data_IF_343636032136
#
_entry.id   IF_343636032136
#
_cell.length_a   1.000
_cell.length_b   1.000
_cell.length_c   1.000
_cell.angle_alpha   90.00
_cell.angle_beta   90.00
_cell.angle_gamma   90.00
#
_symmetry.space_group_name_H-M   'P 1'
#
loop_
_entity.id
_entity.type
_entity.pdbx_description
1 polymer ?
#
# COMPACT_ATOMS: atom_id res chain seq x y z
N UNK A 1 12.24 -54.36 40.16
CA UNK A 1 11.36 -52.85 40.26
C UNK A 1 12.35 -51.91 40.16
N UNK A 2 11.81 -51.22 38.65
CA UNK A 2 12.65 -49.65 38.46
C UNK A 2 12.20 -48.67 39.40
N UNK A 3 12.99 -48.45 40.22
CA UNK A 3 13.08 -46.89 41.14
C UNK A 3 12.39 -45.71 40.21
N UNK A 4 11.05 -45.29 40.25
CA UNK A 4 10.52 -43.94 39.56
C UNK A 4 11.86 -42.60 40.01
N UNK A 5 12.31 -42.26 39.24
CA UNK A 5 13.02 -40.91 39.67
C UNK A 5 11.69 -40.06 39.70
N UNK A 6 11.89 -39.25 40.31
CA UNK A 6 10.71 -37.93 40.26
C UNK A 6 11.52 -36.71 40.33
N UNK A 7 11.08 -35.73 39.54
CA UNK A 7 11.81 -34.39 39.80
C UNK A 7 11.72 -33.65 40.96
N UNK A 8 12.40 -33.00 41.27
CA UNK A 8 12.60 -32.20 42.65
C UNK A 8 11.35 -31.21 42.45
N UNK A 9 10.79 -30.59 43.29
CA UNK A 9 10.42 -29.57 43.55
C UNK A 9 11.45 -27.77 43.00
N UNK A 10 12.62 -28.41 43.57
CA UNK A 10 13.56 -27.29 43.69
C UNK A 10 14.33 -27.35 41.98
N UNK A 11 14.16 -28.30 41.00
CA UNK A 11 14.63 -28.38 40.38
C UNK A 11 13.75 -27.45 39.12
N UNK A 12 12.37 -27.75 39.44
CA UNK A 12 11.22 -27.07 38.16
C UNK A 12 11.18 -25.36 39.00
N UNK A 13 11.16 -25.47 39.97
CA UNK A 13 11.72 -23.85 40.46
C UNK A 13 13.19 -23.22 39.62
N UNK A 14 13.91 -23.42 39.75
CA UNK A 14 15.45 -23.41 38.65
C UNK A 14 15.05 -23.06 37.27
N UNK A 15 14.19 -24.21 36.70
CA UNK A 15 13.59 -24.22 35.49
C UNK A 15 13.28 -23.01 35.00
N UNK A 16 12.05 -22.68 35.93
CA UNK A 16 10.87 -21.83 35.86
C UNK A 16 12.02 -19.96 35.67
N UNK A 17 12.46 -20.05 36.51
CA UNK A 17 13.38 -18.77 37.15
C UNK A 17 13.96 -18.69 35.79
N UNK A 18 14.83 -19.37 35.23
CA UNK A 18 15.87 -19.36 33.93
C UNK A 18 14.90 -19.37 32.67
N UNK A 19 13.79 -19.86 32.59
CA UNK A 19 12.76 -19.39 31.70
C UNK A 19 11.94 -17.87 31.75
N UNK A 20 11.63 -17.76 32.51
CA UNK A 20 11.51 -16.61 32.79
C UNK A 20 12.26 -15.15 32.24
N UNK A 21 13.87 -15.02 32.61
CA UNK A 21 14.46 -14.23 32.38
C UNK A 21 14.90 -14.42 31.18
N UNK A 22 14.83 -15.47 30.18
CA UNK A 22 15.15 -15.93 28.57
C UNK A 22 14.18 -15.27 27.94
N UNK A 23 12.62 -15.46 28.56
CA UNK A 23 11.32 -14.74 27.68
C UNK A 23 11.33 -13.23 27.75
N UNK A 24 12.00 -13.21 29.16
CA UNK A 24 12.16 -11.33 29.42
C UNK A 24 12.78 -10.47 28.00
N UNK A 25 13.50 -11.34 27.69
CA UNK A 25 14.21 -11.11 26.58
C UNK A 25 14.15 -10.97 25.24
N UNK A 26 13.24 -12.37 24.78
CA UNK A 26 13.41 -12.99 23.87
C UNK A 26 12.04 -12.74 23.08
N UNK A 27 10.37 -12.30 24.46
CA UNK A 27 9.69 -11.86 23.41
C UNK A 27 9.58 -9.85 23.32
N UNK A 28 10.21 -9.13 23.71
CA UNK A 28 10.43 -7.92 23.06
C UNK A 28 10.88 -8.03 21.55
N UNK A 29 12.47 -8.87 21.71
CA UNK A 29 13.05 -8.82 20.68
C UNK A 29 12.17 -9.72 19.45
N UNK A 30 11.46 -10.84 19.90
CA UNK A 30 10.66 -11.68 18.40
C UNK A 30 9.69 -10.29 18.02
N UNK A 31 8.63 -9.95 18.79
CA UNK A 31 8.06 -8.84 18.29
C UNK A 31 8.62 -7.63 17.51
N UNK A 32 9.60 -7.21 17.83
CA UNK A 32 10.33 -6.02 16.64
C UNK A 32 10.99 -6.89 15.49
N UNK A 33 11.41 -7.98 15.54
CA UNK A 33 11.77 -8.56 14.73
C UNK A 33 10.33 -8.79 13.53
N UNK A 34 9.31 -9.88 13.85
CA UNK A 34 8.05 -9.44 13.53
C UNK A 34 7.77 -8.32 12.45
N UNK A 35 7.74 -7.24 13.43
CA UNK A 35 6.97 -5.87 13.02
C UNK A 35 7.81 -5.37 11.12
N UNK A 36 9.40 -5.82 11.76
CA UNK A 36 10.44 -5.66 10.35
C UNK A 36 10.23 -6.45 9.15
N UNK A 37 9.46 -7.62 9.39
CA UNK A 37 8.91 -8.91 8.20
C UNK A 37 7.80 -8.00 7.57
N UNK A 38 7.18 -7.47 8.41
CA UNK A 38 6.03 -6.99 7.87
C UNK A 38 6.69 -5.81 6.59
N UNK A 39 7.15 -4.83 7.00
CA UNK A 39 7.95 -3.86 6.51
C UNK A 39 7.89 -4.44 5.22
N UNK A 40 8.28 -5.06 4.78
CA UNK A 40 9.01 -5.83 3.16
C UNK A 40 7.70 -5.67 1.97
N UNK A 41 6.59 -5.84 2.53
CA UNK A 41 5.59 -6.23 1.69
C UNK A 41 5.29 -4.37 1.42
N UNK A 42 4.95 -4.00 2.01
CA UNK A 42 5.08 -2.22 1.30
C UNK A 42 6.08 -1.89 1.00
N UNK A 43 7.40 -1.99 0.94
CA UNK A 43 8.51 -1.80 -0.03
C UNK A 43 7.93 -2.52 -1.67
N UNK A 44 7.75 -4.11 -1.05
CA UNK A 44 7.53 -4.65 -2.71
C UNK A 44 6.07 -4.01 -3.31
N UNK A 45 5.17 -3.44 -2.85
CA UNK A 45 3.82 -3.13 -3.85
C UNK A 45 4.02 -1.52 -3.72
N UNK A 46 5.03 -0.31 -3.22
CA UNK A 46 5.43 0.46 -3.74
C UNK A 46 6.01 0.41 -4.93
N UNK A 47 6.96 -0.14 -5.25
CA UNK A 47 7.59 -0.49 -5.84
C UNK A 47 6.28 -1.31 -7.86
N UNK A 48 5.87 -2.37 -6.98
CA UNK A 48 4.74 -2.64 -8.39
C UNK A 48 4.01 -1.65 -8.73
N UNK A 49 3.35 -0.36 -7.68
CA UNK A 49 2.97 0.69 -8.08
C UNK A 49 3.84 2.03 -8.94
N UNK A 50 4.55 1.91 -8.20
CA UNK A 50 5.98 3.00 -9.48
C UNK A 50 5.89 2.13 -10.89
N UNK A 51 6.04 0.56 -10.98
CA UNK A 51 6.35 0.19 -12.41
C UNK A 51 5.37 0.09 -13.10
N UNK A 52 3.97 0.12 -12.49
CA UNK A 52 2.67 0.28 -12.94
C UNK A 52 2.30 1.56 -13.25
N UNK A 53 2.65 2.67 -12.79
CA UNK A 53 2.37 3.82 -13.18
C UNK A 53 3.42 4.25 -14.29
N UNK A 54 4.78 3.63 -14.26
CA UNK A 54 5.70 4.15 -15.31
C UNK A 54 5.18 2.94 -16.46
N UNK A 55 4.97 2.11 -16.10
CA UNK A 55 3.98 1.68 -17.91
C UNK A 55 2.88 2.02 -18.07
N UNK A 56 1.82 2.38 -17.76
CA UNK A 56 0.83 3.46 -17.83
C UNK A 56 1.30 4.63 -18.55
N UNK A 57 2.17 5.11 -17.95
CA UNK A 57 2.55 6.53 -18.58
C UNK A 57 3.00 6.29 -19.83
N UNK A 58 3.89 5.12 -20.44
CA UNK A 58 4.46 5.18 -21.55
C UNK A 58 3.84 4.54 -22.99
N UNK A 59 2.13 4.19 -22.36
CA UNK A 59 1.31 4.06 -22.89
C UNK A 59 0.67 5.42 -23.52
N UNK A 60 -0.03 5.53 -24.67
CA UNK A 60 -0.09 6.45 -25.18
C UNK A 60 -1.87 6.42 -25.33
N UNK A 61 -2.61 7.33 -24.48
CA UNK A 61 -3.84 7.67 -24.17
C UNK A 61 -4.41 8.57 -24.98
N UNK A 62 -5.16 7.76 -25.90
CA UNK A 62 -6.01 8.58 -26.91
C UNK A 62 -7.70 9.05 -25.70
N UNK A 63 -7.93 10.19 -24.98
CA UNK A 63 -9.25 10.05 -24.42
C UNK A 63 -9.78 11.11 -25.64
N UNK A 64 -10.86 10.23 -25.89
CA UNK A 64 -11.80 10.79 -27.43
C UNK A 64 -12.19 12.44 -25.66
N UNK A 65 -11.52 13.45 -26.04
CA UNK A 65 -12.03 14.66 -25.92
C UNK A 65 -13.46 14.72 -26.23
N UNK A 66 -14.26 15.22 -25.39
CA UNK A 66 -15.67 15.99 -25.81
C UNK A 66 -15.47 15.80 -27.21
N UNK A 67 -16.52 15.24 -27.89
CA UNK A 67 -17.37 15.38 -29.62
C UNK A 67 -17.81 16.62 -29.59
N UNK A 68 -16.67 17.59 -30.07
CA UNK A 68 -17.14 18.86 -30.36
C UNK A 68 -17.37 18.88 -32.01
N UNK A 69 -18.84 18.91 -31.79
CA UNK A 69 -19.32 19.47 -33.31
C UNK A 69 -18.76 20.23 -33.82
N UNK A 70 -18.06 20.32 -35.11
CA UNK A 70 -17.08 20.79 -35.80
C UNK A 70 -17.74 22.11 -36.55
N UNK A 71 -19.01 21.82 -36.32
CA UNK A 71 -20.20 22.97 -37.14
C UNK A 71 -19.88 24.47 -36.48
N UNK A 72 -18.76 24.44 -35.06
CA UNK A 72 -19.50 25.73 -34.25
C UNK A 72 -17.82 25.99 -34.12
N UNK A 73 -17.02 26.29 -34.57
CA UNK A 73 -15.20 26.50 -35.02
C UNK A 73 -15.08 26.29 -33.37
N UNK A 74 -15.50 24.71 -33.09
CA UNK A 74 -14.68 25.04 -31.78
C UNK A 74 -12.68 24.11 -31.53
N UNK A 75 -12.11 24.53 -31.19
CA UNK A 75 -11.65 23.78 -30.97
C UNK A 75 -11.04 22.48 -30.32
N UNK A 76 -10.52 21.78 -31.07
CA UNK A 76 -9.96 20.63 -30.55
C UNK A 76 -8.76 20.76 -29.27
N UNK A 77 -9.03 20.83 -28.19
CA UNK A 77 -7.95 20.75 -27.30
C UNK A 77 -7.00 19.12 -27.09
N UNK A 78 -5.88 19.82 -27.92
CA UNK A 78 -4.69 18.92 -28.04
C UNK A 78 -4.41 18.42 -26.60
N UNK A 79 -4.82 16.72 -26.17
CA UNK A 79 -4.54 16.48 -24.66
C UNK A 79 -3.20 15.76 -24.90
N UNK A 80 -2.39 16.13 -23.46
CA UNK A 80 -1.14 15.27 -24.05
C UNK A 80 -1.19 13.67 -24.05
N UNK A 81 -0.55 13.32 -24.95
CA UNK A 81 -0.45 11.66 -25.37
C UNK A 81 0.01 10.80 -24.13
N UNK A 82 0.41 11.41 -23.12
CA UNK A 82 0.98 10.57 -21.88
C UNK A 82 0.34 11.43 -20.79
N UNK A 83 0.34 10.38 -19.83
CA UNK A 83 0.39 11.41 -18.03
C UNK A 83 -0.13 9.90 -17.02
N UNK A 84 -0.25 10.07 -16.06
CA UNK A 84 -0.75 8.91 -15.14
C UNK A 84 -2.33 8.81 -14.66
N UNK A 85 -2.96 7.73 -14.65
CA UNK A 85 -3.45 7.02 -13.88
C UNK A 85 -4.68 8.56 -13.10
N UNK A 86 -5.88 8.54 -13.46
CA UNK A 86 -6.88 9.60 -13.26
C UNK A 86 -8.19 9.53 -13.99
N UNK A 87 -9.16 9.60 -13.37
CA UNK A 87 -10.83 9.52 -12.86
C UNK A 87 -10.85 10.46 -14.33
N UNK A 88 -12.10 9.61 -15.42
CA UNK A 88 -12.66 9.61 -16.86
C UNK A 88 -12.82 11.69 -16.78
N UNK A 89 -13.09 12.33 -15.76
CA UNK A 89 -13.58 13.69 -15.94
C UNK A 89 -12.38 14.62 -15.37
N UNK A 90 -11.34 13.78 -15.16
CA UNK A 90 -10.17 14.72 -14.34
C UNK A 90 -8.96 14.82 -14.39
N UNK A 91 -8.81 15.21 -15.99
CA UNK A 91 -7.22 14.48 -16.49
C UNK A 91 -5.78 15.31 -16.09
N UNK A 92 -6.39 16.16 -15.40
CA UNK A 92 -5.26 17.04 -14.51
C UNK A 92 -4.88 16.52 -13.05
N UNK A 93 -5.52 15.13 -12.78
CA UNK A 93 -5.32 14.28 -11.14
C UNK A 93 -5.81 13.63 -11.20
N UNK A 94 -5.45 12.88 -10.20
CA UNK A 94 -6.15 11.46 -9.77
C UNK A 94 -5.69 11.17 -8.12
N UNK A 95 -6.57 10.84 -7.45
CA UNK A 95 -6.13 9.97 -5.80
C UNK A 95 -7.04 8.94 -6.09
N UNK A 96 -6.29 8.28 -5.44
CA UNK A 96 -6.95 6.59 -6.02
C UNK A 96 -7.64 6.26 -4.17
N UNK A 97 -7.60 7.44 -3.52
CA UNK A 97 -7.98 7.22 -2.09
C UNK A 97 -7.50 5.71 -1.25
N UNK A 98 -7.16 6.22 0.47
CA UNK A 98 -6.45 5.25 0.90
C UNK A 98 -7.56 4.01 1.17
N UNK A 99 -6.57 2.80 0.01
CA UNK A 99 -7.90 1.39 0.33
C UNK A 99 -6.72 0.51 0.60
N UNK A 100 -7.28 -0.40 1.63
CA UNK A 100 -8.24 -0.60 2.75
C UNK A 100 -8.64 0.80 3.35
N UNK A 101 -9.68 1.65 3.76
CA UNK A 101 -9.77 2.75 4.39
C UNK A 101 -9.15 2.58 5.23
N UNK A 102 -8.45 3.50 5.69
CA UNK A 102 -7.70 3.97 6.88
C UNK A 102 -8.48 3.94 8.15
N UNK A 103 -9.63 4.03 8.26
CA UNK A 103 -10.86 3.87 9.42
C UNK A 103 -10.55 2.22 9.50
N UNK A 104 -10.33 1.58 8.79
CA UNK A 104 -10.09 -0.24 8.88
C UNK A 104 -9.14 -0.89 10.16
N UNK A 105 -9.48 -0.80 11.05
CA UNK A 105 -8.57 -1.67 11.66
C UNK A 105 -7.69 -3.17 11.33
N UNK A 106 -7.01 -3.05 10.55
CA UNK A 106 -6.58 -4.32 9.86
C UNK A 106 -5.63 -5.15 11.16
N UNK A 107 -5.50 -5.00 12.30
CA UNK A 107 -5.13 -5.97 13.66
C UNK A 107 -6.18 -6.50 13.68
N UNK A 108 -7.51 -6.30 13.46
CA UNK A 108 -8.84 -7.18 14.27
C UNK A 108 -9.06 -8.34 13.02
N UNK A 109 -8.42 -8.36 11.85
CA UNK A 109 -8.36 -9.35 10.95
C UNK A 109 -7.47 -10.29 11.12
N UNK A 110 -8.04 -11.89 10.31
CA UNK A 110 -7.44 -13.06 10.45
C UNK A 110 -5.56 -12.59 10.22
N UNK A 111 -4.96 -12.85 11.40
CA UNK A 111 -3.73 -12.97 11.29
C UNK A 111 -3.07 -11.72 11.43
N UNK A 112 -3.95 -10.69 12.25
CA UNK A 112 -3.14 -9.09 12.08
C UNK A 112 -3.65 -8.50 10.54
N UNK A 113 -4.06 -9.19 9.85
CA UNK A 113 -3.85 -8.00 8.58
C UNK A 113 -5.37 -7.48 8.25
N UNK A 114 -5.64 -7.02 6.71
CA UNK A 114 -6.40 -6.79 5.98
C UNK A 114 -6.73 -7.75 5.16
N UNK A 115 -8.08 -8.11 5.47
CA UNK A 115 -8.40 -9.33 4.31
C UNK A 115 -9.64 -9.08 3.14
N UNK A 116 -9.34 -9.01 2.12
CA UNK A 116 -10.61 -8.75 1.14
C UNK A 116 -11.03 -9.73 0.79
N UNK A 117 -12.76 -9.51 0.88
CA UNK A 117 -13.50 -10.49 0.63
C UNK A 117 -14.91 -9.92 0.00
N UNK A 118 -15.85 -10.38 -0.55
CA UNK A 118 -17.53 -9.85 -0.87
C UNK A 118 -18.13 -10.20 0.58
N UNK A 119 -18.54 -8.84 0.27
CA UNK A 119 -19.85 -8.83 2.02
C UNK A 119 -19.77 -8.89 3.08
N UNK A 120 -17.85 -8.21 3.20
CA UNK A 120 -17.08 -7.85 4.52
C UNK A 120 -17.27 -8.67 5.99
N UNK A 121 -17.48 -9.89 5.77
CA UNK A 121 -18.33 -10.91 6.83
C UNK A 121 -17.53 -10.16 8.38
N UNK A 122 -16.94 -9.60 8.66
CA UNK A 122 -16.45 -9.24 10.32
C UNK A 122 -15.50 -7.93 10.34
N UNK A 123 -14.95 -7.48 11.65
CA UNK A 123 -13.79 -6.69 11.55
C UNK A 123 -12.67 -7.13 10.42
N UNK A 124 -11.59 -6.36 10.06
CA UNK A 124 -10.32 -6.39 9.25
C UNK A 124 -10.52 -6.93 7.51
N UNK A 125 -11.90 -7.22 7.35
CA UNK A 125 -12.73 -7.43 6.10
C UNK A 125 -12.61 -5.80 5.52
N UNK A 126 -12.93 -6.15 4.50
CA UNK A 126 -13.17 -4.94 3.23
C UNK A 126 -13.65 -5.65 2.20
N UNK A 127 -14.37 -4.66 1.47
CA UNK A 127 -14.74 -5.29 0.18
C UNK A 127 -14.04 -5.14 -1.42
N UNK A 128 -13.31 -6.15 -1.84
CA UNK A 128 -12.66 -6.15 -3.13
C UNK A 128 -12.96 -4.74 -3.98
N UNK A 129 -14.54 -4.85 -4.15
CA UNK A 129 -14.03 -3.27 -4.95
C UNK A 129 -13.99 -2.30 -4.89
N UNK A 130 -13.31 -2.09 -3.75
CA UNK A 130 -12.94 -0.99 -3.14
C UNK A 130 -11.81 -0.50 -3.86
N UNK A 131 -10.97 -1.60 -4.64
CA UNK A 131 -10.13 -1.07 -5.45
C UNK A 131 -10.23 -0.90 -7.40
N UNK A 132 -11.64 -2.08 -7.42
CA UNK A 132 -11.97 -1.98 -8.81
C UNK A 132 -12.96 -0.69 -9.22
N UNK A 133 -13.61 -0.29 -8.02
CA UNK A 133 -14.20 1.08 -8.41
C UNK A 133 -13.55 1.99 -8.35
N UNK A 134 -12.65 2.40 -8.44
CA UNK A 134 -11.61 3.14 -8.53
C UNK A 134 -10.83 3.83 -9.79
N UNK A 135 -10.98 4.60 -10.63
CA UNK A 135 -10.68 4.67 -11.41
C UNK A 135 -9.03 4.77 -11.94
N UNK A 136 -7.63 5.22 -10.87
CA UNK A 136 -6.61 5.47 -10.65
C UNK A 136 -5.73 3.89 -10.15
N UNK A 137 -6.68 2.85 -9.13
CA UNK A 137 -6.39 1.67 -8.97
C UNK A 137 -6.70 0.80 -10.31
N UNK A 138 -7.44 1.18 -10.97
CA UNK A 138 -8.06 0.18 -12.46
C UNK A 138 -6.89 0.92 -13.32
N UNK A 139 -6.84 1.94 -13.50
CA UNK A 139 -5.57 2.65 -14.24
C UNK A 139 -4.30 2.06 -14.34
N UNK A 140 -3.68 1.78 -12.76
CA UNK A 140 -2.69 0.84 -12.19
C UNK A 140 -2.27 -0.63 -12.69
N UNK A 141 -3.61 -0.83 -13.00
CA UNK A 141 -3.70 -2.68 -12.69
C UNK A 141 -3.26 -2.85 -11.46
N UNK A 142 -3.58 -2.22 -10.49
CA UNK A 142 -3.22 -2.66 -9.16
C UNK A 142 -4.48 -3.35 -8.24
N UNK A 143 -4.66 -3.91 -7.65
CA UNK A 143 -5.02 -4.89 -6.55
C UNK A 143 -4.47 -5.64 -5.55
N UNK A 144 -5.57 -5.80 -4.08
CA UNK A 144 -4.58 -6.71 -2.95
C UNK A 144 -5.57 -7.78 -3.42
N UNK A 145 -5.23 -8.94 -3.82
CA UNK A 145 -5.92 -9.99 -3.58
C UNK A 145 -5.72 -11.20 -2.65
N UNK A 146 -4.85 -11.01 -1.93
CA UNK A 146 -4.12 -11.00 -0.67
C UNK A 146 -4.71 -10.42 0.41
N UNK A 147 -4.87 -11.57 2.09
CA UNK A 147 -4.47 -10.60 3.25
C UNK A 147 -2.89 -10.09 2.93
N UNK A 148 -3.02 -8.64 4.00
CA UNK A 148 -1.79 -7.82 3.75
C UNK A 148 -2.09 -7.08 5.14
N UNK A 149 -0.75 -6.06 5.04
CA UNK A 149 -0.66 -5.32 6.84
C UNK A 149 -0.68 -3.68 6.23
N UNK A 150 -1.05 -3.27 4.99
CA UNK A 150 -0.72 -2.15 4.82
C UNK A 150 -2.08 -1.41 4.46
N UNK A 151 -2.16 -0.63 4.41
CA UNK A 151 -3.56 0.30 3.67
C UNK A 151 -2.73 1.37 2.31
N UNK A 152 -3.13 1.81 1.15
CA UNK A 152 -3.05 1.89 0.37
C UNK A 152 -3.12 3.06 -0.50
N UNK A 153 -2.30 4.06 -0.90
CA UNK A 153 -2.97 5.36 -1.74
C UNK A 153 -2.06 5.59 -2.78
N UNK A 154 -2.58 6.14 -3.77
CA UNK A 154 -2.05 6.51 -5.11
C UNK A 154 -2.20 8.38 -5.79
N UNK A 155 -1.68 8.91 -5.44
CA UNK A 155 -1.72 10.30 -5.92
C UNK A 155 -1.21 10.80 -6.88
N UNK A 156 -1.63 10.90 -8.15
CA UNK A 156 -1.05 11.50 -9.36
C UNK A 156 -1.65 12.79 -9.79
N UNK A 157 -0.58 13.72 -10.05
CA UNK A 157 -1.28 15.41 -11.15
C UNK A 157 -0.56 15.22 -12.21
N UNK A 158 -0.78 15.28 -13.52
CA UNK A 158 -0.84 15.34 -14.58
C UNK A 158 -0.72 16.88 -15.13
N UNK A 159 0.54 17.35 -15.94
CA UNK A 159 -0.01 18.32 -17.05
C UNK A 159 -0.35 17.89 -18.41
N UNK A 160 -1.71 17.91 -19.06
CA UNK A 160 -2.25 17.66 -20.25
C UNK A 160 -1.81 18.57 -21.45
N UNK A 161 -0.68 19.34 -21.47
CA UNK A 161 -0.04 20.19 -22.28
C UNK A 161 1.24 19.51 -23.02
N UNK A 162 1.62 19.68 -24.11
CA UNK A 162 2.65 19.00 -25.38
C UNK A 162 2.37 17.43 -25.01
N UNK A 163 3.90 16.83 -24.36
CA UNK A 163 4.22 15.49 -24.48
C UNK A 163 3.16 15.12 -23.35
N UNK A 164 3.46 15.58 -22.32
CA UNK A 164 2.29 15.49 -21.16
C UNK A 164 3.43 15.26 -20.27
N UNK A 165 3.20 15.49 -18.92
CA UNK A 165 3.90 15.22 -17.67
C UNK A 165 3.41 14.37 -16.64
N UNK A 166 4.12 13.93 -15.58
CA UNK A 166 3.04 13.32 -14.89
C UNK A 166 4.13 13.39 -13.48
N UNK A 167 3.62 13.77 -12.03
CA UNK A 167 4.32 13.97 -10.85
C UNK A 167 2.76 12.62 -9.79
N UNK A 168 3.82 11.65 -9.57
CA UNK A 168 2.89 10.45 -8.97
C UNK A 168 3.91 10.31 -7.25
N UNK A 169 2.79 10.38 -6.22
CA UNK A 169 3.47 9.51 -5.09
C UNK A 169 2.31 8.57 -4.41
N UNK A 170 3.10 7.14 -4.16
CA UNK A 170 2.24 6.05 -3.96
C UNK A 170 2.77 5.87 -2.37
N UNK A 171 2.13 5.94 -1.87
CA UNK A 171 1.91 5.48 -0.31
C UNK A 171 1.10 4.57 0.61
N UNK A 172 2.34 3.81 1.80
CA UNK A 172 1.20 2.36 2.23
C UNK A 172 1.43 2.92 3.88
N UNK A 173 0.38 2.88 4.23
CA UNK A 173 0.29 2.68 5.82
C UNK A 173 -0.03 1.42 6.67
N UNK A 174 0.59 1.74 7.74
CA UNK A 174 0.41 0.53 8.24
C UNK A 174 0.96 0.40 9.91
N UNK A 175 -0.63 -0.09 10.84
CA UNK A 175 -0.32 0.03 12.42
C UNK A 175 0.16 -1.50 12.67
N UNK A 176 1.83 -1.49 12.75
CA UNK A 176 2.08 -2.79 12.88
C UNK A 176 2.46 -3.27 14.39
N UNK A 177 2.20 -2.51 15.47
CA UNK A 177 1.94 -2.51 16.89
C UNK A 177 0.80 -2.76 17.44
N UNK A 178 -0.19 -2.75 16.78
CA UNK A 178 -2.07 -2.33 17.49
C UNK A 178 -2.03 -1.45 18.02
N UNK A 179 -1.74 -0.23 18.03
CA UNK A 179 -2.53 0.86 18.91
C UNK A 179 -2.99 1.94 18.19
N UNK A 180 -3.30 1.57 16.73
CA UNK A 180 -4.32 2.44 16.24
C UNK A 180 -4.38 3.89 16.29
N UNK A 181 -3.10 4.54 17.01
CA UNK A 181 -2.90 5.68 16.94
C UNK A 181 -1.79 6.64 15.84
N UNK A 182 -1.10 5.62 15.84
CA UNK A 182 -0.17 5.65 14.75
C UNK A 182 0.13 4.88 13.67
N UNK A 183 0.89 4.81 12.63
CA UNK A 183 1.22 4.44 11.56
C UNK A 183 2.60 4.39 10.96
N UNK A 184 3.06 3.44 10.66
CA UNK A 184 4.50 3.20 9.50
C UNK A 184 3.82 4.00 8.04
N UNK A 185 4.49 4.85 8.32
CA UNK A 185 4.53 5.23 6.74
C UNK A 185 5.37 5.14 5.82
N UNK A 186 5.17 4.64 4.37
CA UNK A 186 5.98 4.75 3.45
C UNK A 186 5.73 5.87 2.30
N UNK A 187 6.40 6.28 1.56
CA UNK A 187 6.21 6.72 0.09
C UNK A 187 7.32 6.54 -0.83
N UNK A 188 7.21 6.61 -1.86
CA UNK A 188 7.80 6.71 -3.17
C UNK A 188 7.09 7.59 -3.79
N UNK A 189 8.32 8.95 -4.35
CA UNK A 189 7.21 9.51 -5.33
C UNK A 189 8.29 8.94 -6.64
N UNK A 190 7.57 9.49 -7.81
CA UNK A 190 8.53 10.16 -9.22
C UNK A 190 7.30 10.78 -10.53
N UNK A 191 8.35 11.37 -11.07
CA UNK A 191 7.90 12.17 -12.48
C UNK A 191 8.27 11.25 -13.77
N UNK A 192 7.22 11.63 -14.68
CA UNK A 192 7.39 11.35 -15.71
C UNK A 192 7.26 12.74 -16.58
N UNK A 193 7.92 12.53 -17.91
CA UNK A 193 8.39 13.21 -18.93
C UNK A 193 8.18 12.94 -20.28
N UNK A 194 8.84 13.74 -21.46
CA UNK A 194 9.46 13.25 -22.13
C UNK A 194 10.84 12.51 -22.44
N UNK A 195 11.84 12.67 -21.17
CA UNK A 195 12.65 12.19 -21.08
C UNK A 195 12.70 10.27 -20.53
N UNK A 196 11.37 10.22 -19.99
CA UNK A 196 10.85 9.02 -19.18
C UNK A 196 10.97 9.26 -17.99
N UNK A 197 10.63 8.12 -17.08
CA UNK A 197 10.33 7.63 -15.84
C UNK A 197 11.35 7.89 -14.88
N UNK A 198 11.31 9.08 -13.88
CA UNK A 198 12.06 8.93 -13.05
C UNK A 198 11.92 8.90 -11.57
N UNK A 199 12.21 8.28 -10.72
CA UNK A 199 12.02 8.01 -9.33
C UNK A 199 12.60 9.01 -8.65
N UNK A 200 12.26 9.55 -6.96
CA UNK A 200 13.05 9.95 -6.03
C UNK A 200 13.58 9.15 -5.53
N UNK A 201 15.03 9.82 -4.81
CA UNK A 201 16.32 8.97 -4.56
C UNK A 201 15.98 8.22 -3.22
N UNK A 202 15.32 6.59 -3.08
CA UNK A 202 14.69 6.58 -2.10
C UNK A 202 13.40 6.09 -1.89
N UNK A 203 13.03 5.48 -0.53
CA UNK A 203 11.88 5.35 -0.01
C UNK A 203 12.17 6.46 0.87
N UNK A 204 10.64 7.26 1.41
CA UNK A 204 10.82 7.92 2.63
C UNK A 204 10.27 7.24 3.44
N UNK A 205 10.50 7.35 4.30
CA UNK A 205 10.07 6.33 5.70
C UNK A 205 9.57 7.03 7.00
N UNK A 206 8.64 7.45 7.41
CA UNK A 206 8.28 7.74 8.86
C UNK A 206 7.94 6.35 9.39
N UNK A 207 8.59 6.80 10.57
CA UNK A 207 7.83 5.57 11.71
C UNK A 207 8.25 4.04 11.22
N UNK A 208 9.21 3.66 11.03
CA UNK A 208 9.65 2.58 9.96
C UNK A 208 9.19 1.22 10.97
N UNK A 209 9.12 1.48 11.84
CA UNK A 209 8.76 0.31 13.28
C UNK A 209 8.04 0.67 14.27
N UNK A 210 7.04 1.57 14.30
CA UNK A 210 6.59 1.38 15.77
C UNK A 210 6.31 0.07 16.06
#
# INVERSE_FOLDING_TARGET
>A
MKKQRGFTLIEIMIVVAILGILAAIAIPALTKYMRRSKTSEARVQLSKMFDAASAFFNEEHVERGQVQIIGAGGAISDMAPHRCPHPQDSPVGGEATITPAITLDCNTGPGGRCVPSVGSPGTGYYEMSDWNNNAVWNGLNFQMEQAHYFHYNFIAVNDNTGFGTCQFTAQAFGDLDGDVAVYSTYERSGAADQQGVNGAAGLYIDQEVE
#
